data_IF_771932182905
#
_entry.id   IF_771932182905
#
_cell.length_a   1.000
_cell.length_b   1.000
_cell.length_c   1.000
_cell.angle_alpha   90.00
_cell.angle_beta   90.00
_cell.angle_gamma   90.00
#
_symmetry.space_group_name_H-M   'P 1'
#
loop_
_entity.id
_entity.type
_entity.pdbx_description
1 polymer ?
#
# COMPACT_ATOMS: atom_id res chain seq x y z
N UNK A 1 -21.65 -46.46 -22.51
CA UNK A 1 -20.95 -45.75 -21.59
C UNK A 1 -20.37 -45.20 -22.49
N UNK A 2 -19.58 -43.87 -22.66
CA UNK A 2 -19.01 -43.62 -23.47
C UNK A 2 -18.84 -42.07 -22.53
N UNK A 3 -17.34 -41.64 -21.68
CA UNK A 3 -17.27 -40.41 -21.05
C UNK A 3 -17.27 -39.39 -21.93
N UNK A 4 -18.72 -38.40 -21.08
CA UNK A 4 -18.46 -36.95 -21.51
C UNK A 4 -17.15 -35.89 -21.19
N UNK A 5 -15.92 -36.13 -21.38
CA UNK A 5 -15.15 -34.63 -20.72
C UNK A 5 -15.54 -33.71 -20.66
N UNK A 6 -15.30 -32.51 -19.41
CA UNK A 6 -16.07 -31.48 -19.61
C UNK A 6 -15.47 -30.34 -20.45
N UNK A 7 -16.08 -29.60 -21.10
CA UNK A 7 -15.49 -28.43 -21.04
C UNK A 7 -16.18 -27.35 -20.33
N UNK A 8 -16.23 -27.27 -19.40
CA UNK A 8 -17.03 -26.78 -18.25
C UNK A 8 -15.78 -25.91 -16.89
N UNK A 9 -15.02 -27.40 -16.76
CA UNK A 9 -13.62 -27.53 -15.88
C UNK A 9 -12.68 -25.94 -16.42
N UNK A 10 -12.16 -26.42 -17.75
CA UNK A 10 -11.36 -25.44 -18.14
C UNK A 10 -11.47 -24.01 -17.94
N UNK A 11 -13.16 -23.85 -18.95
CA UNK A 11 -13.42 -21.97 -19.01
C UNK A 11 -13.49 -21.77 -17.18
N UNK A 12 -13.72 -22.24 -16.30
CA UNK A 12 -14.21 -22.22 -14.48
C UNK A 12 -12.86 -21.81 -14.35
N UNK A 13 -11.73 -22.97 -14.43
CA UNK A 13 -10.82 -22.51 -13.95
C UNK A 13 -10.01 -21.29 -14.65
N UNK A 14 -10.11 -20.72 -16.18
CA UNK A 14 -9.48 -19.35 -16.40
C UNK A 14 -10.57 -18.11 -15.97
N UNK A 15 -11.67 -18.24 -15.63
CA UNK A 15 -12.36 -16.82 -15.14
C UNK A 15 -12.01 -16.90 -13.52
N UNK A 16 -11.73 -17.74 -12.76
CA UNK A 16 -11.14 -17.80 -11.70
C UNK A 16 -9.70 -17.46 -11.32
N UNK A 17 -8.95 -17.57 -12.42
CA UNK A 17 -7.46 -17.25 -12.39
C UNK A 17 -7.54 -15.59 -12.94
N UNK A 18 -8.57 -15.34 -13.86
CA UNK A 18 -8.57 -14.00 -13.99
C UNK A 18 -9.17 -12.87 -13.25
N UNK A 19 -9.96 -13.56 -12.16
CA UNK A 19 -10.54 -12.93 -10.96
C UNK A 19 -9.76 -12.21 -10.47
N UNK A 20 -8.85 -13.62 -9.51
CA UNK A 20 -7.79 -13.06 -8.34
C UNK A 20 -6.97 -12.40 -9.15
N UNK A 21 -6.19 -12.27 -10.56
CA UNK A 21 -5.39 -11.44 -11.26
C UNK A 21 -5.90 -10.26 -10.84
N UNK A 22 -7.17 -10.11 -11.77
CA UNK A 22 -8.00 -8.51 -11.44
C UNK A 22 -7.95 -7.99 -10.10
N UNK A 23 -8.12 -8.82 -9.15
CA UNK A 23 -8.15 -8.36 -7.64
C UNK A 23 -6.84 -7.77 -6.93
N UNK A 24 -5.76 -8.53 -7.67
CA UNK A 24 -3.98 -8.22 -7.23
C UNK A 24 -3.89 -6.60 -8.12
N UNK A 25 -4.40 -7.08 -9.10
CA UNK A 25 -3.81 -5.58 -10.38
C UNK A 25 -4.37 -4.11 -9.41
N UNK A 26 -5.33 -4.39 -8.58
CA UNK A 26 -6.61 -3.22 -8.11
C UNK A 26 -5.49 -3.02 -6.78
N UNK A 27 -5.47 -4.10 -6.38
CA UNK A 27 -5.17 -4.14 -4.58
C UNK A 27 -3.68 -3.70 -3.98
N UNK A 28 -2.79 -4.08 -5.00
CA UNK A 28 -1.62 -3.98 -4.69
C UNK A 28 -0.81 -2.71 -4.96
N UNK A 29 -1.71 -1.54 -5.95
CA UNK A 29 -0.99 -0.61 -5.80
C UNK A 29 -1.60 0.64 -4.67
N UNK A 30 -2.87 0.29 -4.35
CA UNK A 30 -3.69 0.68 -3.47
C UNK A 30 -2.26 0.38 -1.82
N UNK A 31 -2.11 -0.82 -1.52
CA UNK A 31 -1.61 -1.51 -0.82
C UNK A 31 0.25 -0.06 -0.42
N UNK A 32 -0.12 -0.46 -2.01
CA UNK A 32 1.41 -0.06 -2.18
C UNK A 32 1.43 1.73 -1.89
N UNK A 33 1.03 2.23 -2.18
CA UNK A 33 0.05 3.93 -1.96
C UNK A 33 -0.11 4.27 -0.60
N UNK A 34 -0.41 3.13 0.38
CA UNK A 34 -0.93 3.47 1.79
C UNK A 34 0.62 3.53 2.29
N UNK A 35 1.10 2.23 1.89
CA UNK A 35 2.82 2.15 2.42
C UNK A 35 3.66 3.54 2.49
N UNK A 36 3.46 3.53 1.19
CA UNK A 36 4.03 5.20 0.70
C UNK A 36 4.00 6.18 1.57
N UNK A 37 2.24 6.45 1.74
CA UNK A 37 2.29 7.43 2.26
C UNK A 37 2.25 7.78 3.85
N UNK A 38 2.82 6.40 4.56
CA UNK A 38 2.87 5.87 5.81
C UNK A 38 3.87 6.39 5.68
N UNK A 39 5.14 5.76 5.22
CA UNK A 39 6.39 6.20 5.33
C UNK A 39 7.01 7.81 5.07
N UNK A 40 6.27 8.54 3.77
CA UNK A 40 6.45 9.99 3.82
C UNK A 40 6.09 10.48 4.86
N UNK A 41 4.70 10.02 5.98
CA UNK A 41 4.13 10.85 7.32
C UNK A 41 5.15 10.75 8.15
N UNK A 42 5.88 9.39 8.04
CA UNK A 42 6.86 9.32 9.66
C UNK A 42 8.29 10.20 8.92
N UNK A 43 8.83 10.50 7.73
CA UNK A 43 9.55 11.46 6.98
C UNK A 43 9.42 12.74 7.13
N UNK A 44 8.05 13.38 7.12
CA UNK A 44 8.23 15.12 7.04
C UNK A 44 7.99 15.54 8.26
N UNK A 45 7.81 15.09 9.65
CA UNK A 45 7.91 15.17 10.80
C UNK A 45 9.17 15.35 11.58
N UNK A 46 10.34 14.88 11.07
CA UNK A 46 11.51 14.66 11.44
C UNK A 46 12.01 15.89 11.01
N UNK A 47 11.50 16.50 12.41
CA UNK A 47 12.11 18.15 12.97
C UNK A 47 13.49 17.35 12.91
N UNK A 48 14.40 18.33 12.89
CA UNK A 48 15.76 18.39 13.32
C UNK A 48 16.20 18.44 14.68
N UNK A 49 16.12 17.30 15.34
CA UNK A 49 16.28 16.95 17.14
C UNK A 49 17.25 17.96 17.63
N UNK A 50 17.05 18.88 17.89
CA UNK A 50 17.49 19.86 19.42
C UNK A 50 18.56 18.83 19.73
N UNK A 51 19.66 19.20 19.57
CA UNK A 51 20.61 18.12 20.33
C UNK A 51 20.31 17.61 21.51
N UNK A 52 19.72 16.44 22.25
CA UNK A 52 18.99 15.93 23.12
C UNK A 52 20.00 16.21 24.68
N UNK A 53 19.07 17.51 24.89
CA UNK A 53 19.49 17.50 26.28
C UNK A 53 18.68 16.19 27.01
N UNK A 54 20.02 15.11 27.84
CA UNK A 54 18.95 14.39 28.10
C UNK A 54 17.84 14.67 29.26
N UNK A 55 16.56 14.05 29.16
CA UNK A 55 15.98 14.89 30.33
C UNK A 55 14.83 13.76 30.21
N UNK A 56 14.75 13.51 32.04
CA UNK A 56 13.89 12.76 32.21
C UNK A 56 12.40 13.14 32.18
N UNK A 57 11.63 12.32 31.32
CA UNK A 57 9.87 12.57 31.57
C UNK A 57 9.56 11.82 32.88
N UNK A 58 8.35 12.82 33.28
CA UNK A 58 7.13 12.40 34.36
C UNK A 58 6.16 12.80 34.33
N UNK A 59 5.24 12.13 33.60
CA UNK A 59 3.87 12.15 33.77
C UNK A 59 2.97 12.06 35.54
N UNK A 60 2.31 13.41 35.43
CA UNK A 60 2.43 13.69 36.97
C UNK A 60 0.88 13.98 37.21
N UNK A 61 0.04 13.37 37.76
CA UNK A 61 -1.45 13.83 37.95
C UNK A 61 -2.11 13.36 39.50
N UNK A 62 -3.15 14.77 39.79
CA UNK A 62 -3.16 14.80 40.83
C UNK A 62 -4.82 15.51 40.78
N UNK A 63 -5.21 15.91 41.98
CA UNK A 63 -7.02 16.26 42.12
C UNK A 63 -7.07 17.10 42.69
N UNK A 64 -7.70 18.34 42.72
CA UNK A 64 -7.79 19.07 44.00
C UNK A 64 -9.10 19.90 43.87
N UNK A 65 -10.08 19.65 44.98
CA UNK A 65 -11.04 20.66 44.86
C UNK A 65 -12.02 20.20 43.58
N UNK A 66 -12.12 18.68 42.71
CA UNK A 66 -12.91 18.45 41.72
C UNK A 66 -12.25 19.21 40.50
N UNK A 67 -10.83 19.57 40.32
CA UNK A 67 -10.41 19.58 39.40
C UNK A 67 -8.92 18.61 38.94
N UNK A 68 -9.09 17.99 37.70
CA UNK A 68 -7.50 17.20 37.93
C UNK A 68 -7.01 17.44 36.92
N UNK A 69 -5.89 17.80 37.21
CA UNK A 69 -4.17 18.29 36.82
C UNK A 69 -3.39 17.00 36.02
N UNK A 70 -2.98 17.41 34.86
CA UNK A 70 -1.69 16.44 34.83
C UNK A 70 -0.79 17.05 33.79
N UNK A 71 0.15 16.47 34.02
CA UNK A 71 1.62 17.65 34.00
C UNK A 71 2.45 16.32 33.69
N UNK A 72 3.35 16.77 32.15
CA UNK A 72 4.21 16.16 32.16
C UNK A 72 5.67 17.47 32.39
N UNK A 73 6.61 16.10 33.48
CA UNK A 73 7.83 17.05 34.04
C UNK A 73 9.24 16.89 33.22
N UNK A 74 9.85 18.22 32.97
CA UNK A 74 10.90 17.60 32.16
C UNK A 74 12.05 17.93 32.69
N UNK A 75 12.84 16.66 33.26
CA UNK A 75 13.80 17.07 34.19
C UNK A 75 15.31 17.42 33.52
N UNK A 76 16.19 18.07 33.48
CA UNK A 76 17.37 17.85 32.64
C UNK A 76 18.08 16.97 33.29
N UNK A 77 18.35 15.80 32.90
CA UNK A 77 19.55 14.51 33.53
C UNK A 77 20.93 15.34 33.79
N UNK A 78 21.60 16.00 33.82
CA UNK A 78 22.58 16.76 34.18
C UNK A 78 22.25 17.45 35.93
N UNK A 79 20.92 17.96 35.81
CA UNK A 79 20.60 18.31 37.00
C UNK A 79 20.27 17.53 38.28
N UNK A 80 19.59 16.46 37.81
CA UNK A 80 19.24 15.21 38.47
C UNK A 80 20.95 14.53 39.33
N UNK A 81 21.62 14.36 37.50
CA UNK A 81 22.96 13.84 38.13
C UNK A 81 23.99 14.13 39.43
N UNK A 82 23.42 15.63 39.26
CA UNK A 82 24.24 16.64 40.25
C UNK A 82 24.04 16.44 41.25
N UNK A 83 22.74 16.62 41.81
CA UNK A 83 22.36 15.78 43.11
C UNK A 83 22.84 14.63 43.44
N UNK A 84 22.10 13.74 42.97
CA UNK A 84 22.61 11.80 42.76
C UNK A 84 24.33 11.73 43.21
N UNK A 85 25.23 12.81 43.28
CA UNK A 85 26.64 12.69 43.71
C UNK A 85 26.91 13.03 44.84
N UNK A 86 26.02 13.83 45.37
CA UNK A 86 25.89 14.17 46.85
C UNK A 86 25.96 13.22 47.62
N UNK A 87 26.97 12.49 48.19
CA UNK A 87 26.89 11.34 49.21
C UNK A 87 26.13 11.16 50.45
N UNK A 88 25.61 10.41 50.72
CA UNK A 88 24.65 10.45 52.44
C UNK A 88 25.68 11.05 53.47
N UNK A 89 27.02 11.02 53.55
CA UNK A 89 28.10 11.85 54.40
C UNK A 89 27.39 13.04 54.27
N UNK A 90 27.79 13.75 52.59
CA UNK A 90 27.28 14.91 52.76
C UNK A 90 26.26 15.20 52.75
N UNK A 91 25.16 14.82 52.66
CA UNK A 91 23.56 15.37 52.70
C UNK A 91 23.60 14.96 54.96
N UNK A 92 24.30 14.32 55.07
CA UNK A 92 24.15 14.61 56.88
C UNK A 92 25.22 15.99 57.40
N UNK A 93 25.78 16.24 56.73
CA UNK A 93 26.96 17.67 56.99
C UNK A 93 26.45 18.62 56.57
N UNK A 94 25.60 18.60 55.36
CA UNK A 94 25.04 19.99 55.50
C UNK A 94 23.52 19.91 56.17
N UNK A 95 23.14 18.79 56.45
CA UNK A 95 21.74 18.68 57.09
C UNK A 95 20.26 19.16 56.59
N UNK A 96 19.30 18.41 56.70
CA UNK A 96 17.67 18.76 56.09
C UNK A 96 17.73 20.09 55.48
N UNK A 97 17.53 21.08 56.71
CA UNK A 97 17.34 22.31 56.13
C UNK A 97 18.22 22.54 54.64
N UNK A 98 19.45 22.51 54.63
CA UNK A 98 19.75 22.67 53.40
C UNK A 98 19.41 21.90 52.04
N UNK A 99 18.43 20.75 52.40
CA UNK A 99 18.47 19.60 51.54
C UNK A 99 17.10 20.46 50.49
N UNK A 100 16.85 22.17 50.94
CA UNK A 100 15.27 22.01 50.61
C UNK A 100 15.61 23.17 48.97
N UNK A 101 16.84 23.00 48.82
CA UNK A 101 16.95 23.52 47.38
C UNK A 101 15.90 24.42 47.02
N UNK A 102 15.20 25.43 47.50
CA UNK A 102 14.34 26.33 46.66
C UNK A 102 14.94 27.47 45.96
N UNK A 103 15.80 27.48 45.87
CA UNK A 103 16.52 28.35 45.16
C UNK A 103 17.37 28.14 43.71
N UNK A 104 16.79 26.83 43.68
CA UNK A 104 17.33 25.79 42.35
C UNK A 104 16.13 26.25 41.14
N UNK A 105 16.76 26.50 40.26
CA UNK A 105 16.04 27.26 38.94
C UNK A 105 14.96 26.59 38.30
N UNK A 106 15.08 25.20 37.95
CA UNK A 106 14.15 24.03 37.93
C UNK A 106 12.82 24.15 39.32
N UNK A 107 13.38 24.21 40.31
CA UNK A 107 12.24 23.96 41.86
C UNK A 107 11.45 25.62 41.68
N UNK A 108 12.33 26.24 41.12
CA UNK A 108 11.65 27.92 41.36
C UNK A 108 10.68 28.05 39.87
N UNK A 109 11.17 27.48 39.17
CA UNK A 109 10.09 27.35 37.62
C UNK A 109 8.92 26.39 38.14
N UNK A 110 9.28 25.28 38.54
CA UNK A 110 7.47 24.39 38.79
C UNK A 110 7.06 25.11 39.85
N UNK A 111 7.64 25.43 40.83
CA UNK A 111 6.62 26.21 42.24
C UNK A 111 5.46 27.13 41.13
N UNK A 112 6.43 28.53 40.47
CA UNK A 112 5.80 29.51 39.85
C UNK A 112 4.68 29.20 38.94
N UNK A 113 5.27 27.92 38.02
CA UNK A 113 4.12 27.38 37.18
C UNK A 113 2.61 26.94 38.42
N UNK A 114 3.52 25.77 39.75
CA UNK A 114 1.98 25.48 40.28
C UNK A 114 1.07 26.58 40.74
N UNK A 115 2.17 27.82 41.55
CA UNK A 115 1.10 28.90 42.11
C UNK A 115 0.79 29.50 40.31
N UNK A 116 1.21 29.93 39.53
CA UNK A 116 0.22 30.52 37.91
C UNK A 116 -0.92 29.44 38.06
N UNK A 117 -0.85 28.37 37.91
CA UNK A 117 -2.12 28.02 37.29
C UNK A 117 -3.11 27.57 38.83
N UNK A 118 -2.79 27.65 40.00
CA UNK A 118 -3.66 27.85 40.96
C UNK A 118 -4.52 29.48 41.15
N UNK A 119 -3.88 29.94 40.66
CA UNK A 119 -3.93 31.69 40.69
C UNK A 119 -5.14 31.85 39.13
N UNK A 120 -5.17 30.98 38.23
CA UNK A 120 -5.99 30.95 37.20
C UNK A 120 -7.18 30.05 37.51
N UNK A 121 -6.78 28.99 38.37
CA UNK A 121 -8.31 28.23 38.85
C UNK A 121 -8.97 29.09 39.96
N UNK A 122 -8.50 30.24 40.55
CA UNK A 122 -9.39 31.45 41.66
C UNK A 122 -8.95 31.18 42.71
N UNK A 123 -7.50 30.15 43.69
CA UNK A 123 -7.64 29.92 44.36
C UNK A 123 -6.48 30.87 45.05
N UNK A 124 -7.40 30.87 46.60
CA UNK A 124 -6.52 31.98 47.09
C UNK A 124 -5.25 31.18 47.92
N UNK A 125 -4.05 31.96 48.46
CA UNK A 125 -3.30 31.51 49.96
C UNK A 125 -3.50 29.98 50.46
N UNK A 126 -4.58 30.12 51.06
CA UNK A 126 -4.70 28.69 51.48
C UNK A 126 -4.98 27.79 50.66
N UNK A 127 -5.62 27.98 49.70
CA UNK A 127 -6.09 26.87 48.43
C UNK A 127 -4.79 26.43 47.60
N UNK A 128 -3.75 27.68 46.70
CA UNK A 128 -2.40 27.20 46.28
C UNK A 128 -1.85 26.19 47.07
N UNK A 129 -1.77 26.49 48.66
CA UNK A 129 -0.58 25.93 49.51
C UNK A 129 -1.64 24.23 49.23
N UNK A 130 -2.68 24.34 49.82
CA UNK A 130 -3.03 23.38 49.92
C UNK A 130 -2.96 22.03 48.05
N UNK A 131 -3.24 22.68 47.15
CA UNK A 131 -3.28 22.97 45.76
C UNK A 131 -1.81 21.82 45.47
N UNK A 132 -0.94 23.06 45.98
CA UNK A 132 0.96 22.34 45.67
C UNK A 132 0.80 21.29 46.55
N UNK A 133 0.42 20.98 47.81
CA UNK A 133 0.57 19.85 48.95
C UNK A 133 0.09 18.85 47.80
N UNK A 134 -1.09 18.70 47.38
CA UNK A 134 -1.97 17.79 46.77
C UNK A 134 -1.28 17.49 45.74
N UNK A 135 -0.46 18.31 45.03
CA UNK A 135 0.76 17.60 43.55
C UNK A 135 1.64 16.77 44.31
N UNK A 136 2.40 17.15 45.25
CA UNK A 136 3.43 16.04 46.28
C UNK A 136 2.45 15.06 46.44
N UNK A 137 1.51 15.29 47.09
CA UNK A 137 0.99 13.90 47.69
C UNK A 137 0.63 13.26 46.70
N UNK A 138 1.25 13.11 45.44
CA UNK A 138 0.41 12.59 44.13
C UNK A 138 1.60 11.45 43.79
N UNK A 139 2.93 12.05 44.17
CA UNK A 139 4.02 10.73 44.31
C UNK A 139 3.52 9.86 45.05
N UNK A 140 4.54 8.56 44.15
CA UNK A 140 4.36 7.79 45.14
C UNK A 140 5.13 7.55 46.20
N UNK A 141 4.45 6.82 47.40
CA UNK A 141 5.15 6.77 48.83
C UNK A 141 6.31 5.12 48.84
N UNK A 142 6.71 5.25 48.84
CA UNK A 142 7.92 4.28 49.09
C UNK A 142 9.04 4.63 50.10
N UNK A 143 9.50 3.32 51.17
CA UNK A 143 10.58 3.49 52.34
C UNK A 143 11.79 3.30 51.67
N UNK A 144 12.69 4.42 51.95
CA UNK A 144 14.33 4.11 51.46
C UNK A 144 14.29 2.24 51.90
N UNK A 145 14.31 1.56 52.89
CA UNK A 145 15.35 0.27 52.96
C UNK A 145 14.70 -0.66 52.04
N UNK A 146 13.47 -0.27 51.31
CA UNK A 146 13.01 -1.17 50.32
C UNK A 146 13.32 -0.92 49.18
N UNK A 147 14.37 0.53 48.92
CA UNK A 147 14.47 0.71 47.25
C UNK A 147 16.05 0.64 47.17
N UNK A 148 16.60 1.12 48.70
CA UNK A 148 18.09 1.45 48.63
C UNK A 148 19.16 0.78 49.86
N UNK A 149 19.81 0.47 49.13
CA UNK A 149 21.08 -0.21 50.45
C UNK A 149 21.04 0.43 51.38
N UNK A 150 20.53 1.98 51.70
CA UNK A 150 20.82 2.72 52.77
C UNK A 150 19.50 2.41 53.90
N UNK A 151 19.46 2.37 55.10
CA UNK A 151 18.54 2.68 55.95
C UNK A 151 17.68 4.37 55.77
N UNK A 152 18.38 5.25 55.20
CA UNK A 152 18.26 6.47 55.25
C UNK A 152 18.42 7.02 54.16
N UNK A 153 17.92 7.63 53.37
CA UNK A 153 18.65 8.26 52.21
C UNK A 153 17.60 9.81 51.61
N UNK A 154 18.18 10.62 52.61
CA UNK A 154 16.88 12.38 52.11
C UNK A 154 17.28 12.30 50.71
N UNK A 155 16.59 12.48 49.73
CA UNK A 155 16.37 13.03 48.22
C UNK A 155 16.36 14.49 48.22
N UNK A 156 17.04 15.49 47.40
CA UNK A 156 16.72 16.61 47.04
C UNK A 156 15.49 16.54 46.45
N UNK A 157 14.92 17.85 46.44
CA UNK A 157 13.25 17.98 45.43
C UNK A 157 13.32 17.64 43.75
N UNK A 158 14.82 17.89 43.43
CA UNK A 158 14.66 17.42 41.83
C UNK A 158 15.03 15.89 41.82
N UNK A 159 15.44 15.12 42.64
CA UNK A 159 15.97 13.36 43.11
C UNK A 159 14.04 13.34 43.27
N UNK A 160 13.63 13.64 43.90
CA UNK A 160 11.76 13.06 44.10
C UNK A 160 11.03 13.48 42.80
N UNK A 161 11.34 14.01 42.10
CA UNK A 161 10.68 14.56 41.05
C UNK A 161 10.91 13.49 40.30
N UNK A 162 12.13 13.82 40.22
CA UNK A 162 12.59 12.90 39.17
C UNK A 162 12.88 11.14 39.32
N UNK A 163 12.73 10.63 39.98
CA UNK A 163 12.36 9.13 40.41
C UNK A 163 10.46 9.09 40.42
N UNK A 164 9.69 9.90 40.84
CA UNK A 164 8.68 9.82 40.93
C UNK A 164 8.08 8.96 42.35
N UNK A 165 8.63 9.26 43.39
CA UNK A 165 9.00 8.69 44.80
C UNK A 165 9.60 9.02 45.66
N UNK A 166 9.13 9.17 46.98
CA UNK A 166 9.72 8.85 48.06
C UNK A 166 9.17 8.75 49.22
N UNK A 167 9.86 8.74 50.67
CA UNK A 167 8.67 8.55 51.77
C UNK A 167 8.70 10.12 52.53
N UNK A 168 8.50 10.17 53.80
CA UNK A 168 7.89 11.16 54.61
C UNK A 168 9.37 12.87 54.33
N UNK A 169 10.41 12.53 54.44
CA UNK A 169 11.21 13.52 54.77
C UNK A 169 11.66 14.00 53.17
N UNK A 170 11.18 13.04 52.20
CA UNK A 170 11.72 13.42 50.72
C UNK A 170 10.38 14.16 50.26
N UNK A 171 9.44 13.83 50.57
CA UNK A 171 7.88 14.62 50.44
C UNK A 171 7.89 15.80 51.13
N UNK A 172 9.03 16.04 52.39
CA UNK A 172 8.36 16.94 52.75
C UNK A 172 9.45 18.10 52.55
N UNK A 173 11.03 17.53 51.87
CA UNK A 173 12.04 18.50 51.34
C UNK A 173 11.38 19.12 50.29
N UNK A 174 10.72 17.98 49.61
CA UNK A 174 10.09 18.71 47.91
C UNK A 174 8.87 19.92 48.12
N UNK A 175 7.97 19.62 49.30
CA UNK A 175 6.54 20.32 49.37
C UNK A 175 7.54 22.03 50.22
N UNK A 176 8.22 21.50 51.20
CA UNK A 176 8.72 23.07 51.35
C UNK A 176 10.03 23.75 50.57
N UNK A 177 9.83 22.95 49.54
CA UNK A 177 10.91 23.63 48.70
C UNK A 177 10.26 24.69 47.32
N UNK A 178 9.22 24.08 47.22
CA UNK A 178 7.93 24.44 46.23
C UNK A 178 7.38 25.84 46.85
N UNK A 179 6.85 25.05 48.45
CA UNK A 179 6.42 26.12 49.05
C UNK A 179 7.04 27.50 49.22
N UNK A 180 8.31 27.33 49.19
CA UNK A 180 9.38 28.63 49.72
C UNK A 180 9.91 28.86 48.50
N UNK A 181 10.00 28.61 47.19
CA UNK A 181 10.01 29.08 46.14
C UNK A 181 8.60 30.10 45.46
N UNK A 182 7.69 29.24 45.92
CA UNK A 182 6.16 30.13 46.06
C UNK A 182 5.92 31.51 46.88
N UNK A 183 6.65 31.95 47.74
CA UNK A 183 6.35 32.91 48.47
C UNK A 183 6.17 32.32 50.21
N UNK A 184 5.83 31.08 50.53
CA UNK A 184 5.11 30.81 51.46
C UNK A 184 6.39 30.89 52.78
N UNK A 185 6.07 31.08 53.59
CA UNK A 185 6.76 30.55 54.85
C UNK A 185 6.77 29.66 55.79
N UNK A 186 7.51 28.46 55.24
CA UNK A 186 7.85 27.33 55.92
C UNK A 186 8.42 27.02 57.06
N UNK A 187 8.79 26.04 57.47
CA UNK A 187 9.38 25.49 58.14
C UNK A 187 9.25 23.70 57.79
N UNK A 188 10.27 22.92 58.74
CA UNK A 188 10.23 21.59 58.74
C UNK A 188 9.56 21.17 59.82
N UNK A 189 9.00 20.35 59.74
CA UNK A 189 8.69 19.56 61.38
C UNK A 189 9.74 18.20 61.71
N UNK A 190 10.62 17.92 62.35
CA UNK A 190 10.97 16.45 63.03
C UNK A 190 10.27 16.22 63.90
N UNK A 191 9.78 15.42 63.84
CA UNK A 191 8.61 14.15 64.63
C UNK A 191 9.45 13.18 65.14
N UNK A 192 9.24 12.47 66.17
CA UNK A 192 9.49 10.86 65.92
C UNK A 192 9.45 9.73 64.89
N UNK A 193 10.23 9.12 63.96
CA UNK A 193 10.08 8.48 63.03
C UNK A 193 9.04 9.37 61.62
N UNK A 194 9.05 10.86 62.11
CA UNK A 194 8.34 11.18 61.11
C UNK A 194 8.76 12.76 60.59
N UNK A 195 8.82 13.20 59.35
CA UNK A 195 8.95 14.74 59.23
C UNK A 195 7.82 15.01 58.21
N UNK A 196 7.41 16.22 58.70
CA UNK A 196 6.30 16.86 57.86
C UNK A 196 6.81 18.68 58.18
N UNK A 197 5.42 19.27 57.15
CA UNK A 197 5.92 20.70 56.90
C UNK A 197 4.97 21.16 57.88
N UNK A 198 5.41 22.88 58.55
CA UNK A 198 5.07 23.93 58.78
C UNK A 198 4.74 24.80 57.86
N UNK A 199 3.34 25.38 57.85
CA UNK A 199 2.98 26.41 56.60
C UNK A 199 2.63 27.54 57.88
N UNK A 200 3.47 28.84 57.26
CA UNK A 200 2.76 29.80 57.89
C UNK A 200 1.69 30.84 56.51
N UNK A 201 0.56 30.75 57.55
CA UNK A 201 -0.59 31.41 56.36
C UNK A 201 -0.79 32.85 56.95
N UNK A 202 -1.51 33.87 55.95
CA UNK A 202 -1.91 35.11 56.53
C UNK A 202 -3.50 34.88 57.41
N UNK A 203 -4.15 34.65 57.05
CA UNK A 203 -5.27 34.10 58.14
C UNK A 203 -4.91 32.84 58.67
N UNK A 204 -5.24 33.30 59.98
CA UNK A 204 -5.81 32.48 61.01
C UNK A 204 -6.73 31.06 60.38
N UNK A 205 -6.58 30.07 60.60
CA UNK A 205 -7.43 28.43 60.51
C UNK A 205 -7.35 27.56 61.70
N UNK A 206 -8.69 26.44 61.45
CA UNK A 206 -8.28 26.01 62.69
C UNK A 206 -7.99 24.41 61.90
N UNK A 207 -7.21 23.82 63.56
CA UNK A 207 -5.77 22.68 62.82
C UNK A 207 -5.22 22.52 64.21
N UNK A 208 -4.35 21.47 63.67
CA UNK A 208 -3.03 21.25 64.38
C UNK A 208 -2.25 22.87 63.77
N UNK A 209 -0.98 22.91 64.99
CA UNK A 209 0.08 23.78 64.84
C UNK A 209 1.20 23.67 65.78
N UNK A 210 2.38 24.64 65.09
CA UNK A 210 3.40 25.11 65.98
C UNK A 210 3.50 26.81 65.90
N UNK A 211 3.66 27.30 67.26
CA UNK A 211 3.98 28.72 67.34
C UNK A 211 5.85 28.52 66.98
N UNK A 212 5.89 29.44 66.58
CA UNK A 212 7.40 29.80 66.38
C UNK A 212 7.84 31.17 65.93
N UNK A 213 8.74 31.68 66.91
CA UNK A 213 9.05 32.92 66.47
C UNK A 213 8.25 33.92 66.10
N UNK A 214 7.28 33.94 66.92
CA UNK A 214 5.82 34.71 67.21
C UNK A 214 4.51 34.56 66.28
N UNK A 215 5.08 33.36 65.18
CA UNK A 215 4.22 32.89 63.80
C UNK A 215 3.65 31.40 64.03
N UNK A 216 2.25 31.14 63.80
CA UNK A 216 1.73 29.57 63.59
C UNK A 216 2.40 29.16 62.60
N UNK A 217 2.74 27.69 62.37
CA UNK A 217 3.08 27.20 61.55
C UNK A 217 2.09 25.75 61.16
N UNK A 218 1.51 25.73 60.53
CA UNK A 218 0.12 25.10 60.71
C UNK A 218 0.72 23.54 60.05
N UNK A 219 0.53 22.27 60.71
CA UNK A 219 0.86 21.08 59.95
C UNK A 219 0.30 20.55 58.91
N UNK A 220 1.28 20.19 57.68
CA UNK A 220 1.06 19.90 56.35
C UNK A 220 1.44 18.29 56.30
N UNK A 221 0.50 17.31 56.34
CA UNK A 221 1.15 16.14 55.65
C UNK A 221 1.68 15.74 54.21
N UNK A 222 2.27 15.36 54.20
CA UNK A 222 2.78 15.51 52.75
C UNK A 222 2.68 13.96 51.97
N UNK A 223 2.87 13.05 53.18
CA UNK A 223 2.63 11.40 52.46
C UNK A 223 1.90 10.79 52.14
N UNK A 224 0.19 11.37 52.20
CA UNK A 224 -0.60 10.42 51.39
C UNK A 224 -1.83 11.78 50.69
N UNK A 225 -2.14 11.29 50.05
CA UNK A 225 -3.44 12.23 49.39
C UNK A 225 -4.83 12.48 50.23
N UNK A 226 -5.09 13.28 50.36
CA UNK A 226 -6.47 14.15 50.96
C UNK A 226 -6.44 14.47 52.35
N UNK A 227 -5.04 15.07 53.39
CA UNK A 227 -4.84 15.51 53.96
C UNK A 227 -4.51 17.40 53.84
N UNK A 228 -5.41 17.89 54.20
CA UNK A 228 -4.59 19.45 54.11
C UNK A 228 -4.14 19.86 55.13
N UNK A 229 -3.84 21.44 54.65
CA UNK A 229 -3.04 21.99 55.93
C UNK A 229 -3.74 22.43 57.13
N UNK A 230 -3.26 22.17 58.60
CA UNK A 230 -3.90 22.15 59.88
C UNK A 230 -4.72 20.75 59.93
N UNK A 231 -4.87 19.66 59.53
CA UNK A 231 -5.08 18.49 59.90
C UNK A 231 -3.62 17.42 59.90
N UNK A 232 -3.77 17.30 61.06
CA UNK A 232 -2.54 16.24 61.37
C UNK A 232 -3.10 14.74 62.14
N UNK A 233 -2.33 13.83 61.66
CA UNK A 233 -3.13 12.16 61.85
C UNK A 233 -2.57 11.93 63.48
N UNK A 234 -3.44 11.23 64.34
CA UNK A 234 -3.77 10.97 65.73
C UNK A 234 -2.18 10.84 65.98
N UNK A 235 -1.64 9.98 65.41
CA UNK A 235 -0.70 9.56 65.81
C UNK A 235 0.50 10.81 66.12
N UNK A 236 0.85 11.99 65.63
CA UNK A 236 1.71 12.68 65.67
C UNK A 236 1.21 14.07 66.42
N UNK A 237 -0.42 14.00 67.06
CA UNK A 237 -1.11 15.06 67.58
C UNK A 237 -0.32 14.54 69.16
N UNK A 238 -0.34 15.95 69.52
CA UNK A 238 0.73 16.19 70.92
C UNK A 238 2.02 15.09 71.22
N UNK A 239 2.76 15.10 69.94
CA UNK A 239 4.44 14.24 70.15
C UNK A 239 5.26 16.01 70.09
N UNK A 240 6.26 15.53 71.31
CA UNK A 240 7.67 16.50 70.76
C UNK A 240 7.62 17.18 69.16
N UNK A 241 7.99 17.90 68.50
CA UNK A 241 8.29 18.59 67.58
C UNK A 241 9.60 19.25 67.74
N UNK A 242 10.54 19.25 66.81
CA UNK A 242 11.79 19.97 66.46
C UNK A 242 11.48 20.57 65.38
N UNK A 243 11.20 22.40 65.30
CA UNK A 243 10.64 23.21 64.29
C UNK A 243 12.10 23.48 63.95
N UNK A 244 12.55 23.20 62.59
CA UNK A 244 13.62 23.40 61.99
C UNK A 244 13.98 24.44 60.85
N UNK A 245 13.72 25.55 60.45
CA UNK A 245 14.05 26.56 60.00
C UNK A 245 15.17 26.42 58.60
N UNK A 246 14.23 26.91 57.62
CA UNK A 246 14.47 26.82 56.43
C UNK A 246 15.65 27.96 55.98
N UNK A 247 17.00 27.99 55.78
CA UNK A 247 17.54 28.81 55.07
C UNK A 247 17.42 29.87 54.21
N UNK A 248 17.62 31.21 53.73
CA UNK A 248 17.48 31.72 52.54
C UNK A 248 18.32 31.06 51.33
N UNK A 249 18.73 30.72 51.86
CA UNK A 249 20.24 30.28 50.47
C UNK A 249 20.81 29.40 51.41
N UNK A 250 19.96 27.43 50.76
CA UNK A 250 20.52 26.43 51.52
C UNK A 250 21.88 26.02 50.73
N UNK A 251 22.77 25.28 51.47
CA UNK A 251 24.06 25.05 50.66
C UNK A 251 23.99 23.83 49.79
N UNK A 252 22.65 23.14 49.53
CA UNK A 252 22.37 21.79 48.75
C UNK A 252 22.77 22.65 47.33
N UNK A 253 21.98 23.27 46.94
CA UNK A 253 22.14 23.81 45.56
C UNK A 253 23.63 24.36 44.79
N UNK A 254 24.60 24.99 46.07
CA UNK A 254 25.83 25.59 45.50
C UNK A 254 26.74 24.01 45.66
N UNK A 255 26.19 22.85 46.47
CA UNK A 255 27.10 21.46 46.55
C UNK A 255 26.73 21.17 45.08
N UNK A 256 25.46 21.03 44.80
CA UNK A 256 24.97 20.44 43.55
C UNK A 256 25.90 20.93 42.18
N UNK A 257 25.77 22.45 42.33
CA UNK A 257 26.80 22.88 41.01
C UNK A 257 28.52 22.37 41.28
N UNK A 258 29.07 22.29 42.47
CA UNK A 258 30.53 21.67 42.61
C UNK A 258 30.20 20.48 42.13
N UNK A 259 29.72 19.88 42.34
CA UNK A 259 29.45 17.90 41.91
C UNK A 259 29.18 17.66 40.43
N UNK A 260 28.80 18.95 39.70
CA UNK A 260 28.40 19.04 38.57
C UNK A 260 29.85 19.56 38.09
N UNK A 261 30.75 20.90 38.34
CA UNK A 261 31.90 21.24 38.18
C UNK A 261 32.80 19.89 38.36
N UNK A 262 32.98 19.56 39.45
CA UNK A 262 34.31 18.19 39.77
C UNK A 262 33.87 17.01 38.44
N UNK A 263 32.73 16.67 37.98
CA UNK A 263 32.27 15.96 37.13
C UNK A 263 32.93 16.61 35.52
N UNK A 264 32.03 17.49 35.26
CA UNK A 264 32.72 18.60 33.98
C UNK A 264 34.18 18.51 33.87
N UNK A 265 35.13 18.94 35.23
CA UNK A 265 36.81 19.57 35.34
C UNK A 265 37.01 17.77 35.69
N UNK A 266 36.70 17.11 35.91
CA UNK A 266 37.22 15.73 35.90
C UNK A 266 37.46 15.15 34.56
N UNK A 267 37.72 15.52 33.00
CA UNK A 267 38.66 15.00 32.56
C UNK A 267 38.87 15.47 31.53
N UNK A 268 39.70 16.43 31.11
CA UNK A 268 39.62 17.48 30.19
C UNK A 268 40.41 16.37 28.79
N UNK A 269 40.74 15.37 29.43
CA UNK A 269 41.53 14.12 28.01
C UNK A 269 39.87 13.74 27.53
N UNK A 270 39.21 13.30 28.37
CA UNK A 270 37.46 12.68 27.91
C UNK A 270 36.65 13.77 27.19
N UNK A 271 36.98 15.13 27.48
CA UNK A 271 36.45 15.93 26.68
C UNK A 271 36.68 16.19 25.43
N UNK A 272 38.16 16.32 25.51
CA UNK A 272 39.10 16.32 23.79
C UNK A 272 38.64 14.99 23.16
N UNK A 273 38.49 13.83 24.06
CA UNK A 273 38.11 12.44 23.24
C UNK A 273 37.02 12.54 22.52
N UNK A 274 35.72 13.23 23.14
CA UNK A 274 34.41 13.33 22.76
C UNK A 274 34.29 14.13 21.73
N UNK A 275 34.54 15.32 21.66
CA UNK A 275 34.86 16.07 20.49
C UNK A 275 35.59 15.82 19.75
N UNK A 276 36.65 14.59 19.76
CA UNK A 276 37.32 13.99 18.42
C UNK A 276 36.35 13.14 17.92
N UNK A 277 35.91 12.37 18.48
CA UNK A 277 34.88 11.43 18.28
C UNK A 277 33.39 12.03 17.95
N UNK A 278 33.07 12.90 18.03
CA UNK A 278 32.00 13.69 17.33
C UNK A 278 32.24 14.87 16.63
N UNK A 279 33.33 15.40 15.98
CA UNK A 279 34.13 15.37 15.15
C UNK A 279 34.21 14.16 13.70
N UNK A 280 34.43 13.16 14.19
CA UNK A 280 34.59 12.16 13.68
C UNK A 280 33.00 11.55 12.89
N UNK A 281 32.19 10.94 14.13
CA UNK A 281 30.55 11.10 13.79
C UNK A 281 29.84 12.23 12.71
N UNK A 282 30.21 13.23 12.82
CA UNK A 282 29.55 14.36 11.89
C UNK A 282 30.23 14.06 10.87
N UNK A 283 31.42 13.94 10.60
CA UNK A 283 32.00 13.30 9.18
C UNK A 283 31.56 12.43 8.85
N UNK A 284 31.64 10.87 9.23
CA UNK A 284 30.97 9.93 8.92
C UNK A 284 29.19 10.03 8.00
N UNK A 285 28.84 10.59 9.81
CA UNK A 285 27.12 10.82 8.97
C UNK A 285 27.04 12.02 7.39
N UNK A 286 28.07 12.61 7.16
CA UNK A 286 27.97 13.45 6.32
C UNK A 286 28.27 12.95 5.13
N UNK A 287 29.11 11.95 4.78
CA UNK A 287 29.52 10.66 4.13
C UNK A 287 28.39 9.88 3.69
N UNK A 288 27.65 9.30 4.74
CA UNK A 288 26.60 8.27 4.84
C UNK A 288 25.30 9.62 3.83
N UNK A 289 24.81 10.55 4.73
CA UNK A 289 24.10 11.33 4.06
C UNK A 289 24.44 11.22 2.33
N UNK A 290 25.70 11.62 1.57
CA UNK A 290 26.09 11.44 0.50
C UNK A 290 25.69 10.27 0.08
N UNK A 291 26.45 9.18 0.11
CA UNK A 291 25.89 7.81 0.01
C UNK A 291 24.24 7.63 -0.47
N UNK A 292 23.63 8.17 0.74
CA UNK A 292 21.67 7.82 0.51
C UNK A 292 21.50 9.01 -0.50
N UNK A 293 21.90 10.08 -0.88
CA UNK A 293 21.71 10.79 -1.61
C UNK A 293 21.90 10.25 -3.05
N UNK A 294 23.38 9.06 -3.03
CA UNK A 294 23.72 8.81 -4.47
C UNK A 294 22.83 7.59 -4.46
N UNK A 295 22.31 7.05 -3.81
CA UNK A 295 21.62 5.66 -4.03
C UNK A 295 19.59 6.19 -4.19
N UNK A 296 19.96 6.88 -3.55
CA UNK A 296 18.29 7.64 -4.35
C UNK A 296 17.88 8.34 -5.97
N UNK A 297 19.28 8.68 -5.88
CA UNK A 297 19.68 8.98 -7.47
C UNK A 297 19.09 7.78 -8.34
N UNK A 298 19.84 6.78 -8.27
CA UNK A 298 20.04 5.39 -8.62
C UNK A 298 18.59 4.85 -8.64
N UNK A 299 18.21 4.96 -7.65
CA UNK A 299 16.68 4.69 -7.29
C UNK A 299 15.82 4.93 -7.99
N UNK A 300 15.86 6.06 -8.25
CA UNK A 300 14.58 7.05 -9.24
C UNK A 300 15.37 6.69 -10.47
N UNK A 301 16.41 6.71 -10.52
CA UNK A 301 17.12 6.19 -12.14
C UNK A 301 15.93 4.67 -12.57
N UNK A 302 16.61 4.19 -11.94
CA UNK A 302 15.98 2.29 -11.86
C UNK A 302 14.49 2.55 -12.42
N UNK A 303 13.35 2.72 -11.16
CA UNK A 303 12.38 3.06 -11.45
C UNK A 303 11.98 4.03 -12.46
N UNK A 304 12.36 4.76 -13.27
CA UNK A 304 12.45 5.23 -14.94
C UNK A 304 12.18 4.27 -15.58
N UNK A 305 13.80 3.29 -15.76
CA UNK A 305 14.08 2.12 -16.92
C UNK A 305 13.14 1.26 -16.32
N UNK A 306 12.42 0.79 -15.35
CA UNK A 306 11.02 -0.05 -15.15
C UNK A 306 10.39 0.41 -15.63
N UNK A 307 9.31 1.48 -15.63
CA UNK A 307 8.45 2.11 -16.24
C UNK A 307 8.56 1.99 -17.77
N UNK A 308 9.79 2.54 -18.08
CA UNK A 308 9.71 2.22 -19.50
C UNK A 308 9.85 0.77 -20.03
N UNK A 309 10.23 -0.22 -19.28
CA UNK A 309 10.46 -1.85 -19.54
C UNK A 309 9.42 -2.08 -19.76
N UNK A 310 8.30 -1.56 -18.49
CA UNK A 310 6.79 -2.20 -18.69
C UNK A 310 6.04 -1.56 -20.00
N UNK A 311 6.29 0.03 -20.26
CA UNK A 311 5.44 0.35 -21.44
C UNK A 311 5.85 -0.74 -22.63
N UNK A 312 7.07 -0.81 -23.17
CA UNK A 312 7.54 -1.67 -23.71
C UNK A 312 6.97 -3.14 -24.03
N UNK A 313 6.98 -3.58 -22.60
CA UNK A 313 6.44 -4.94 -22.70
C UNK A 313 4.83 -4.90 -22.87
N UNK A 314 3.86 -4.03 -22.36
CA UNK A 314 2.51 -3.78 -23.11
C UNK A 314 2.48 -3.57 -24.53
N UNK A 315 3.07 -2.68 -25.00
CA UNK A 315 3.61 -2.58 -26.71
C UNK A 315 3.83 -3.94 -27.26
N UNK A 316 4.29 -4.56 -26.67
CA UNK A 316 4.33 -5.99 -27.12
C UNK A 316 3.38 -6.90 -27.23
N UNK A 317 2.74 -7.01 -25.82
CA UNK A 317 1.33 -7.79 -25.87
C UNK A 317 0.62 -7.80 -26.48
N UNK A 318 0.27 -6.39 -26.75
CA UNK A 318 -0.77 -5.70 -27.58
C UNK A 318 -0.58 -6.34 -29.37
N UNK A 319 0.27 -6.01 -29.35
CA UNK A 319 1.52 -6.72 -30.66
C UNK A 319 0.88 -7.74 -30.83
N UNK A 320 1.20 -8.64 -29.78
CA UNK A 320 0.69 -10.12 -30.28
C UNK A 320 -0.67 -10.77 -30.57
N UNK A 321 -1.37 -10.30 -29.33
CA UNK A 321 -2.80 -10.27 -29.81
C UNK A 321 -3.20 -9.68 -30.76
N UNK A 322 -2.90 -8.36 -31.47
CA UNK A 322 -3.30 -8.12 -32.99
C UNK A 322 -2.64 -9.43 -33.98
N UNK A 323 -1.79 -9.96 -33.74
CA UNK A 323 -1.31 -10.73 -34.94
C UNK A 323 -1.82 -12.25 -34.12
N UNK A 324 -2.33 -12.71 -33.22
CA UNK A 324 -2.98 -13.66 -32.74
C UNK A 324 -4.81 -13.48 -33.68
N UNK A 325 -5.11 -12.34 -33.44
CA UNK A 325 -6.33 -11.91 -34.46
C UNK A 325 -6.21 -12.30 -35.92
N UNK A 326 -5.14 -11.57 -36.55
CA UNK A 326 -4.86 -11.63 -38.08
C UNK A 326 -5.09 -13.22 -38.32
N UNK A 327 -4.24 -14.20 -37.41
CA UNK A 327 -4.20 -15.64 -37.82
C UNK A 327 -5.47 -16.29 -37.49
N UNK A 328 -6.37 -16.06 -36.66
CA UNK A 328 -7.72 -16.49 -36.55
C UNK A 328 -8.40 -16.47 -37.35
N UNK A 329 -8.23 -14.98 -38.40
CA UNK A 329 -8.81 -14.61 -39.55
C UNK A 329 -8.53 -15.50 -40.40
N UNK A 330 -7.18 -15.19 -40.61
CA UNK A 330 -6.60 -16.19 -41.73
C UNK A 330 -6.91 -17.88 -42.06
N UNK A 331 -6.94 -18.59 -40.74
CA UNK A 331 -7.26 -19.48 -40.38
C UNK A 331 -8.81 -19.97 -41.11
N UNK A 332 -9.54 -18.60 -40.54
CA UNK A 332 -11.07 -19.50 -40.95
C UNK A 332 -11.42 -18.86 -42.42
N UNK A 333 -10.66 -18.06 -43.19
CA UNK A 333 -10.68 -18.00 -44.39
C UNK A 333 -9.83 -18.92 -45.38
N UNK A 334 -8.97 -19.53 -44.70
CA UNK A 334 -8.00 -20.94 -45.39
C UNK A 334 -9.27 -22.16 -45.47
N UNK A 335 -10.53 -22.19 -44.02
CA UNK A 335 -10.84 -22.98 -43.64
C UNK A 335 -12.27 -22.77 -45.22
N UNK A 336 -12.38 -21.46 -44.99
CA UNK A 336 -13.77 -21.44 -45.86
C UNK A 336 -13.11 -21.56 -47.70
N UNK A 337 -12.26 -21.46 -47.93
CA UNK A 337 -11.56 -22.20 -49.32
C UNK A 337 -11.51 -23.13 -49.38
N UNK A 338 -10.46 -23.99 -48.53
CA UNK A 338 -10.91 -25.22 -48.17
C UNK A 338 -11.90 -25.91 -49.12
N UNK A 339 -13.19 -25.27 -47.89
CA UNK A 339 -14.99 -26.22 -48.62
C UNK A 339 -15.47 -25.45 -49.98
N UNK A 340 -14.86 -24.30 -49.93
CA UNK A 340 -15.03 -24.07 -51.67
C UNK A 340 -14.32 -24.65 -52.71
N UNK A 341 -13.63 -24.89 -52.63
CA UNK A 341 -12.39 -26.04 -53.11
C UNK A 341 -13.04 -27.29 -53.68
N UNK A 342 -13.03 -27.80 -52.28
CA UNK A 342 -14.14 -29.49 -51.94
C UNK A 342 -15.31 -29.21 -53.32
N UNK A 343 -16.58 -27.84 -52.88
CA UNK A 343 -17.57 -27.88 -53.27
C UNK A 343 -17.69 -27.71 -55.08
N UNK A 344 -16.35 -27.17 -55.45
CA UNK A 344 -15.78 -27.31 -56.84
C UNK A 344 -14.88 -28.16 -57.26
N UNK A 345 -14.67 -29.23 -56.70
CA UNK A 345 -13.93 -31.15 -56.90
C UNK A 345 -15.00 -31.37 -57.66
N UNK A 346 -16.80 -31.22 -56.15
CA UNK A 346 -17.35 -31.82 -56.53
C UNK A 346 -18.57 -32.02 -57.96
N UNK A 347 -18.97 -30.47 -58.34
CA UNK A 347 -19.15 -29.77 -59.20
C UNK A 347 -18.82 -30.34 -60.72
N UNK A 348 -17.25 -30.13 -61.04
CA UNK A 348 -16.26 -30.55 -61.76
C UNK A 348 -16.92 -32.04 -62.06
N UNK A 349 -17.26 -32.92 -61.20
CA UNK A 349 -16.96 -34.07 -61.27
C UNK A 349 -18.50 -35.03 -61.73
N UNK A 350 -19.68 -34.08 -61.22
CA UNK A 350 -20.71 -33.95 -62.01
C UNK A 350 -20.59 -33.30 -63.29
N UNK A 351 -20.43 -32.47 -63.45
CA UNK A 351 -20.05 -32.06 -65.28
C UNK A 351 -19.29 -32.39 -65.78
N UNK A 352 -17.93 -33.65 -65.22
CA UNK A 352 -17.03 -34.73 -66.36
C UNK A 352 -18.42 -35.90 -66.31
N UNK A 353 -19.37 -36.47 -65.24
CA UNK A 353 -20.24 -37.19 -65.33
C UNK A 353 -21.57 -36.87 -66.41
N UNK A 354 -21.83 -35.83 -66.59
CA UNK A 354 -22.83 -35.47 -67.44
C UNK A 354 -22.24 -35.47 -68.93
N UNK A 355 -21.26 -34.53 -69.34
CA UNK A 355 -20.61 -34.73 -70.44
C UNK A 355 -20.42 -36.14 -71.15
N UNK A 356 -19.73 -37.14 -70.40
CA UNK A 356 -19.68 -38.49 -70.55
C UNK A 356 -21.12 -39.39 -71.06
N UNK A 357 -22.15 -38.69 -70.00
CA UNK A 357 -23.45 -38.98 -70.71
C UNK A 357 -24.11 -38.39 -72.30
N UNK A 358 -23.35 -37.09 -72.45
CA UNK A 358 -23.87 -36.62 -73.53
C UNK A 358 -22.71 -36.91 -74.50
N UNK A 359 -21.52 -37.37 -74.60
CA UNK A 359 -20.68 -38.30 -75.33
C UNK A 359 -21.43 -39.67 -76.10
N UNK A 360 -21.62 -40.17 -74.61
CA UNK A 360 -22.57 -41.34 -74.83
C UNK A 360 -23.95 -41.33 -76.10
N UNK A 361 -24.69 -40.23 -75.95
CA UNK A 361 -25.25 -39.93 -76.66
C UNK A 361 -25.44 -39.38 -77.96
N UNK A 362 -24.04 -39.12 -78.55
CA UNK A 362 -23.40 -38.73 -79.11
C UNK A 362 -22.99 -39.92 -80.19
N UNK A 363 -22.30 -40.70 -79.58
CA UNK A 363 -22.12 -41.76 -80.33
C UNK A 363 -23.37 -42.71 -80.31
N UNK A 364 -24.28 -43.10 -80.01
CA UNK A 364 -25.64 -43.76 -79.86
C UNK A 364 -26.24 -43.10 -81.04
N UNK A 365 -26.64 -41.47 -81.30
CA UNK A 365 -27.06 -40.79 -82.64
C UNK A 365 -26.03 -40.79 -83.84
N UNK A 366 -25.02 -40.69 -83.45
CA UNK A 366 -23.72 -41.62 -84.89
C UNK A 366 -24.56 -42.71 -85.40
N UNK A 367 -24.40 -43.76 -84.60
CA UNK A 367 -24.57 -44.99 -84.41
C UNK A 367 -26.24 -45.03 -85.58
N UNK A 368 -27.09 -44.34 -85.20
CA UNK A 368 -28.12 -44.23 -86.19
C UNK A 368 -28.50 -43.50 -87.46
N UNK A 369 -27.72 -42.51 -87.44
CA UNK A 369 -27.73 -41.71 -88.57
C UNK A 369 -26.85 -42.72 -89.39
N UNK A 370 -25.96 -43.44 -89.03
CA UNK A 370 -25.03 -44.52 -89.75
C UNK A 370 -25.71 -45.81 -90.27
N UNK A 371 -26.87 -45.83 -89.86
CA UNK A 371 -27.83 -47.08 -90.08
C UNK A 371 -28.66 -46.41 -91.01
N UNK A 372 -29.64 -45.02 -90.73
CA UNK A 372 -30.29 -44.77 -91.76
C UNK A 372 -29.45 -44.40 -92.80
N UNK A 373 -28.37 -43.90 -92.85
CA UNK A 373 -27.63 -43.63 -94.05
C UNK A 373 -27.30 -45.06 -94.89
N UNK A 374 -26.81 -46.27 -94.51
CA UNK A 374 -27.02 -46.95 -95.14
C UNK A 374 -28.48 -47.55 -95.58
N UNK A 375 -29.47 -47.28 -94.83
CA UNK A 375 -31.02 -47.86 -95.13
C UNK A 375 -30.93 -46.67 -96.61
N UNK A 376 -30.72 -45.75 -96.26
CA UNK A 376 -31.28 -44.48 -97.48
C UNK A 376 -30.12 -45.24 -99.14
N UNK A 377 -29.30 -45.53 -98.67
CA UNK A 377 -28.09 -46.00 -99.70
C UNK A 377 -28.37 -47.01 -100.17
N UNK A 378 -28.97 -48.31 -99.48
CA UNK A 378 -30.07 -49.39 -99.92
C UNK A 378 -31.03 -48.66 -101.22
N UNK A 379 -32.06 -47.88 -100.23
CA UNK A 379 -33.41 -47.39 -100.84
C UNK A 379 -33.17 -46.56 -102.21
N UNK A 380 -32.08 -45.83 -102.14
CA UNK A 380 -31.60 -44.71 -103.70
C UNK A 380 -31.57 -45.05 -104.84
N UNK A 381 -30.83 -46.78 -104.64
CA UNK A 381 -30.71 -46.70 -106.44
C UNK A 381 -32.48 -47.64 -106.50
N UNK A 382 -33.09 -48.40 -105.65
CA UNK A 382 -34.18 -48.65 -106.01
C UNK A 382 -35.05 -47.91 -106.46
N UNK A 383 -35.09 -46.62 -105.67
CA UNK A 383 -35.80 -45.68 -106.30
C UNK A 383 -35.30 -45.00 -107.77
N UNK A 384 -33.94 -44.85 -107.85
CA UNK A 384 -33.18 -44.60 -109.11
C UNK A 384 -33.95 -45.46 -110.16
N UNK A 385 -34.09 -46.88 -109.92
CA UNK A 385 -34.52 -47.94 -111.09
C UNK A 385 -35.84 -47.78 -111.13
N UNK A 386 -36.91 -47.49 -110.07
CA UNK A 386 -38.12 -47.14 -109.98
C UNK A 386 -38.47 -45.50 -111.34
N UNK A 387 -37.36 -45.10 -111.01
CA UNK A 387 -37.46 -43.76 -111.83
C UNK A 387 -36.93 -43.46 -113.31
N UNK A 388 -36.22 -44.37 -113.70
CA UNK A 388 -35.80 -45.11 -114.95
C UNK A 388 -36.58 -45.94 -115.91
N UNK A 389 -37.46 -46.84 -115.18
CA UNK A 389 -38.44 -47.45 -115.36
C UNK A 389 -40.02 -47.00 -115.82
N UNK A 390 -39.43 -45.04 -114.84
CA UNK A 390 -41.26 -44.48 -115.58
C UNK A 390 -40.58 -43.50 -116.35
N UNK A 391 -39.20 -43.09 -116.56
CA UNK A 391 -38.59 -42.26 -117.55
C UNK A 391 -38.69 -43.04 -118.66
N UNK A 392 -38.34 -44.29 -118.86
CA UNK A 392 -38.12 -45.39 -120.08
C UNK A 392 -39.47 -45.64 -120.68
N UNK A 393 -40.44 -45.37 -119.59
CA UNK A 393 -41.68 -45.78 -120.08
C UNK A 393 -42.65 -45.16 -121.62
N UNK A 394 -42.44 -44.01 -121.69
CA UNK A 394 -42.88 -43.19 -122.82
C UNK A 394 -41.93 -43.75 -124.32
N UNK A 395 -40.40 -43.92 -124.32
CA UNK A 395 -39.81 -44.30 -124.98
C UNK A 395 -39.74 -45.46 -125.33
N UNK A 396 -40.12 -47.13 -124.25
CA UNK A 396 -40.62 -48.05 -125.00
C UNK A 396 -41.88 -47.83 -125.27
N UNK A 397 -42.86 -46.84 -124.86
CA UNK A 397 -44.69 -47.18 -125.89
C UNK A 397 -43.84 -46.60 -127.24
N UNK A 398 -42.70 -45.35 -127.55
CA UNK A 398 -42.49 -45.18 -128.98
C UNK A 398 -41.55 -45.97 -129.37
N UNK A 399 -40.97 -46.74 -129.12
CA UNK A 399 -40.52 -47.84 -129.91
C UNK A 399 -41.72 -49.01 -130.48
N UNK A 400 -41.92 -49.15 -129.79
CA UNK A 400 -43.52 -50.01 -129.83
C UNK A 400 -44.11 -49.23 -130.65
N UNK A 401 -44.41 -48.14 -130.95
CA UNK A 401 -45.11 -47.54 -132.13
C UNK A 401 -44.45 -47.54 -133.38
N UNK A 402 -43.05 -46.66 -133.44
CA UNK A 402 -42.51 -46.80 -134.43
C UNK A 402 -41.77 -48.31 -134.99
N UNK A 403 -41.91 -49.55 -134.41
CA UNK A 403 -41.71 -51.05 -135.04
C UNK A 403 -42.78 -51.06 -136.00
N UNK A 404 -44.06 -51.40 -135.03
CA UNK A 404 -45.19 -50.91 -135.86
C UNK A 404 -45.59 -49.98 -136.88
N UNK A 405 -44.83 -49.15 -137.27
CA UNK A 405 -44.78 -48.23 -137.97
C UNK A 405 -43.69 -48.75 -138.78
N UNK A 406 -42.68 -49.10 -139.04
CA UNK A 406 -41.45 -49.77 -139.53
C UNK A 406 -42.05 -50.76 -140.68
N UNK A 407 -43.06 -51.96 -139.55
CA UNK A 407 -43.25 -53.04 -140.36
C UNK A 407 -44.60 -52.52 -141.49
N UNK A 408 -45.18 -51.24 -141.53
CA UNK A 408 -46.04 -50.74 -142.34
C UNK A 408 -45.35 -49.93 -143.71
N UNK A 409 -44.44 -49.23 -143.09
CA UNK A 409 -43.56 -48.96 -144.48
C UNK A 409 -43.10 -49.66 -145.13
N UNK A 410 -42.62 -50.98 -144.77
CA UNK A 410 -41.37 -51.72 -145.57
C UNK A 410 -42.54 -52.72 -146.63
N UNK A 411 -44.12 -52.73 -146.21
CA UNK A 411 -44.85 -52.99 -146.78
C UNK A 411 -44.94 -52.27 -147.68
N UNK A 412 -45.42 -51.17 -147.97
CA UNK A 412 -45.25 -49.90 -148.99
C UNK A 412 -44.35 -49.73 -150.17
N UNK A 413 -43.00 -49.56 -149.65
CA UNK A 413 -42.20 -49.91 -150.91
C UNK A 413 -41.65 -50.48 -151.58
N UNK A 414 -42.27 -52.50 -151.18
CA UNK A 414 -41.30 -53.66 -152.05
C UNK A 414 -42.63 -53.75 -153.01
N UNK A 415 -43.85 -52.61 -152.82
CA UNK A 415 -44.96 -52.89 -154.25
C UNK A 415 -44.61 -51.57 -155.29
N UNK A 416 -43.67 -50.79 -155.45
CA UNK A 416 -43.88 -49.56 -156.42
C UNK A 416 -42.28 -49.92 -157.29
N UNK A 417 -41.82 -51.23 -157.29
CA UNK A 417 -40.70 -51.36 -158.15
C UNK A 417 -41.51 -51.99 -159.37
N UNK A 418 -42.52 -52.59 -160.13
CA UNK A 418 -43.30 -52.78 -161.08
C UNK A 418 -44.11 -52.18 -161.73
N UNK A 419 -43.91 -50.94 -162.63
CA UNK A 419 -44.72 -50.70 -163.73
C UNK A 419 -44.50 -49.07 -164.17
N UNK A 420 -43.18 -49.23 -164.73
CA UNK A 420 -42.90 -48.40 -166.25
C UNK A 420 -41.72 -48.63 -166.92
N UNK A 421 -41.58 -49.61 -167.52
CA UNK A 421 -41.04 -49.95 -168.63
C UNK A 421 -42.01 -50.86 -169.63
N UNK A 422 -42.23 -50.21 -170.14
CA UNK A 422 -43.40 -50.83 -171.47
C UNK A 422 -43.10 -49.14 -172.71
N UNK A 423 -41.87 -48.99 -172.82
CA UNK A 423 -41.66 -48.16 -174.30
C UNK A 423 -40.15 -48.59 -174.52
N UNK A 424 -39.61 -49.86 -175.25
CA UNK A 424 -38.53 -50.47 -175.62
C UNK A 424 -38.20 -51.77 -174.73
N UNK A 425 -38.88 -52.77 -175.26
CA UNK A 425 -38.44 -54.03 -174.76
C UNK A 425 -37.27 -54.83 -175.49
N UNK A 426 -36.70 -54.92 -173.79
CA UNK A 426 -36.70 -56.45 -173.57
C UNK A 426 -36.49 -57.17 -172.20
#
# INVERSE_FOLDING_TARGET
MQPTFGKTGTEKLKVDVMAEFLMWERALPLLLLTLLLTAFFEVAHAEIPELPQSRIARDVEWSYKGWKIGWELRIPTYAYLGYTRITVEERIEIGVANMVTHDDLIIASLASGLAKDAKKLGFGEYDTANYILAFVQSLRYHKDEEITPYKEYWKFPLETLAEGWGDCEDSSILYAALMKAAGYDVVLFDLPEHMAVGVALSKTISGSYVDYNGKRYYYAETTNPGWTIGKAPQEVIGKPVTVIPIPDKPSGTQLQIEKINEYLNYNPERLKQLENENSQLKQENQKLLEQVSQLQKENQKLKSEYQELAEKNQQLANQLEYLQTINEALSKTNEELIEENENLSFQVMQLESEKAQLEWKIDDLEFKIRTLNHTISELKPKAMMMDALIGALPMLLGIGIAVLIGIAVAFYYLGRSAERKEILGI
#
